data_IF_725299429079
#
_entry.id   IF_725299429079
#
_cell.length_a   1.000
_cell.length_b   1.000
_cell.length_c   1.000
_cell.angle_alpha   90.00
_cell.angle_beta   90.00
_cell.angle_gamma   90.00
#
_symmetry.space_group_name_H-M   'P 1'
#
loop_
_entity.id
_entity.type
_entity.pdbx_description
1 polymer ?
#
# COMPACT_ATOMS: atom_id res chain seq x y z
N UNK A 1 2.35 -11.92 -7.38
CA UNK A 1 1.34 -10.98 -7.96
C UNK A 1 0.95 -9.61 -6.79
N UNK A 2 0.99 -8.96 -7.12
CA UNK A 2 1.01 -7.56 -6.48
C UNK A 2 -0.62 -7.13 -6.32
N UNK A 3 -1.28 -7.28 -5.51
CA UNK A 3 -3.20 -7.23 -5.56
C UNK A 3 -3.11 -5.73 -4.52
N UNK A 4 -3.48 -4.73 -5.03
CA UNK A 4 -3.46 -3.12 -4.40
C UNK A 4 -4.61 -3.35 -4.13
N UNK A 5 -5.17 -2.48 -2.84
CA UNK A 5 -6.35 -1.99 -1.97
C UNK A 5 -7.45 -2.81 -2.07
N UNK A 6 -8.65 -2.34 -1.26
CA UNK A 6 -9.68 -3.14 -1.22
C UNK A 6 -9.94 -4.29 -1.34
N UNK A 7 -9.26 -5.06 0.03
CA UNK A 7 -9.08 -6.62 -0.55
C UNK A 7 -10.42 -6.98 0.37
N UNK A 8 -10.88 -6.39 1.43
CA UNK A 8 -12.02 -6.74 1.71
C UNK A 8 -13.23 -5.18 2.94
N UNK A 9 -14.11 -5.74 2.85
CA UNK A 9 -14.90 -4.33 3.39
C UNK A 9 -15.05 -4.95 5.30
N UNK A 10 -14.67 -6.37 5.05
CA UNK A 10 -14.39 -6.33 7.25
C UNK A 10 -14.16 -5.46 7.68
N UNK A 11 -14.59 -4.99 8.72
CA UNK A 11 -14.08 -3.76 9.72
C UNK A 11 -12.96 -4.33 10.88
N UNK A 12 -12.73 -5.95 11.00
CA UNK A 12 -11.96 -6.47 11.81
C UNK A 12 -11.35 -8.45 10.93
N UNK A 13 -10.54 -8.63 12.04
CA UNK A 13 -10.26 -9.87 10.92
C UNK A 13 -10.71 -10.51 10.46
N UNK A 14 -11.62 -11.13 11.53
CA UNK A 14 -12.78 -12.15 11.52
C UNK A 14 -13.41 -11.90 10.22
N UNK A 15 -13.93 -10.64 10.28
CA UNK A 15 -15.11 -10.34 8.57
C UNK A 15 -14.13 -10.45 7.80
N UNK A 16 -12.97 -10.22 7.64
CA UNK A 16 -12.12 -10.19 6.33
C UNK A 16 -11.65 -11.61 6.03
N UNK A 17 -11.73 -12.85 6.94
CA UNK A 17 -10.95 -14.40 6.85
C UNK A 17 -11.18 -14.50 5.63
N UNK A 18 -12.38 -14.26 4.93
CA UNK A 18 -13.56 -15.29 3.65
C UNK A 18 -12.18 -14.49 2.50
N UNK A 19 -12.09 -13.36 2.35
CA UNK A 19 -11.81 -13.19 1.52
C UNK A 19 -10.01 -12.92 1.35
N UNK A 20 -9.82 -12.84 2.69
CA UNK A 20 -8.32 -13.53 2.77
C UNK A 20 -7.94 -14.81 1.98
N UNK A 21 -9.00 -15.47 2.69
CA UNK A 21 -8.76 -17.34 2.50
C UNK A 21 -9.25 -17.37 0.87
N UNK A 22 -9.78 -16.42 0.31
CA UNK A 22 -10.28 -16.29 -1.32
C UNK A 22 -9.03 -15.96 -2.52
N UNK A 23 -8.12 -14.45 -1.65
CA UNK A 23 -7.02 -14.39 -2.21
C UNK A 23 -5.78 -15.36 -2.03
N UNK A 24 -6.18 -16.10 -0.64
CA UNK A 24 -4.67 -16.85 0.09
C UNK A 24 -4.74 -18.29 -1.34
N UNK A 25 -5.84 -18.12 -2.28
CA UNK A 25 -6.42 -19.40 -2.60
C UNK A 25 -5.54 -19.41 -3.90
N UNK A 26 -5.45 -17.90 -4.62
CA UNK A 26 -4.73 -17.86 -5.98
C UNK A 26 -3.53 -18.29 -6.05
N UNK A 27 -3.02 -18.68 -7.12
CA UNK A 27 -1.73 -19.44 -7.24
C UNK A 27 -0.57 -18.57 -7.16
N UNK A 28 0.34 -18.98 -6.79
CA UNK A 28 2.07 -18.08 -6.62
C UNK A 28 2.02 -17.19 -4.93
N UNK A 29 2.85 -16.42 -4.99
CA UNK A 29 2.86 -15.39 -3.94
C UNK A 29 1.77 -14.25 -4.25
N UNK A 30 1.08 -13.70 -3.20
CA UNK A 30 0.80 -12.88 -3.22
C UNK A 30 1.21 -11.83 -2.29
N UNK A 31 0.89 -10.44 -2.82
CA UNK A 31 1.68 -9.32 -1.94
C UNK A 31 0.69 -8.41 -1.65
N UNK A 32 0.20 -7.83 -0.92
CA UNK A 32 -1.36 -6.74 -0.53
C UNK A 32 -0.62 -5.40 -0.47
N UNK A 33 -0.89 -4.47 -0.94
CA UNK A 33 -0.40 -3.28 -0.59
C UNK A 33 -2.03 -2.29 -0.18
N UNK A 34 -2.40 -1.87 0.98
CA UNK A 34 -3.81 -1.59 1.74
C UNK A 34 -4.26 -0.46 1.17
N UNK A 35 -5.64 -0.64 0.89
CA UNK A 35 -6.73 0.03 0.08
C UNK A 35 -6.84 1.30 1.77
N UNK A 36 -8.18 1.73 1.22
CA UNK A 36 -9.33 2.76 2.30
C UNK A 36 -10.14 1.86 2.40
N UNK A 37 -10.88 0.66 2.16
CA UNK A 37 -11.96 -0.40 2.47
C UNK A 37 -11.10 -1.09 3.59
N UNK A 38 -10.11 -1.56 3.60
CA UNK A 38 -9.37 -2.44 4.09
C UNK A 38 -9.24 -2.25 5.67
N UNK A 39 -10.35 -2.00 6.74
CA UNK A 39 -10.24 -1.67 7.99
C UNK A 39 -10.10 -2.65 8.95
N UNK A 40 -9.78 -3.96 8.58
CA UNK A 40 -9.12 -4.68 9.13
C UNK A 40 -7.52 -4.69 9.60
N UNK A 41 -7.14 -3.58 8.21
CA UNK A 41 -5.64 -3.85 8.34
C UNK A 41 -5.22 -2.36 9.29
N UNK A 42 -4.66 -2.49 10.26
CA UNK A 42 -4.22 -1.50 11.35
C UNK A 42 -2.26 -1.53 11.00
N UNK A 43 -2.00 -0.50 10.07
CA UNK A 43 -0.89 -0.01 9.33
C UNK A 43 0.47 -0.26 9.99
N UNK A 44 0.29 0.41 11.43
CA UNK A 44 1.34 -0.01 12.36
C UNK A 44 1.61 -1.02 12.91
N UNK A 45 0.29 -2.30 12.75
CA UNK A 45 0.43 -3.49 13.08
C UNK A 45 0.62 -4.58 11.94
N UNK A 46 0.74 -3.82 10.77
CA UNK A 46 1.13 -5.12 9.64
C UNK A 46 2.31 -5.70 10.19
N UNK A 47 3.55 -6.12 10.99
CA UNK A 47 3.86 -7.16 11.19
C UNK A 47 3.21 -8.20 11.75
N UNK A 48 2.32 -7.74 12.85
CA UNK A 48 1.43 -9.14 13.08
C UNK A 48 0.27 -9.61 11.82
N UNK A 49 0.18 -9.22 11.03
CA UNK A 49 -0.54 -9.80 9.99
C UNK A 49 0.50 -10.75 9.13
N UNK A 50 1.64 -10.33 8.80
CA UNK A 50 2.81 -10.61 8.52
C UNK A 50 3.38 -11.95 8.94
N UNK A 51 3.06 -12.15 10.60
CA UNK A 51 3.73 -13.34 11.12
C UNK A 51 2.07 -14.02 11.12
N UNK A 52 1.16 -13.47 11.11
CA UNK A 52 -0.13 -14.65 11.39
C UNK A 52 -0.37 -15.42 10.04
N UNK A 53 -0.33 -14.56 8.70
CA UNK A 53 0.01 -15.34 7.30
C UNK A 53 0.92 -15.44 6.26
N UNK A 54 2.05 -15.78 7.76
CA UNK A 54 3.50 -16.52 6.96
C UNK A 54 3.23 -16.99 6.00
N UNK A 55 4.35 -17.54 4.89
CA UNK A 55 4.25 -18.15 3.92
C UNK A 55 3.25 -18.23 2.65
N UNK A 56 2.17 -17.26 3.41
CA UNK A 56 0.78 -17.62 2.19
C UNK A 56 0.13 -16.37 1.95
N UNK A 57 0.32 -15.13 2.54
CA UNK A 57 0.03 -13.65 2.08
C UNK A 57 1.17 -12.52 2.64
N UNK A 58 1.32 -11.89 1.78
CA UNK A 58 2.50 -10.49 2.15
C UNK A 58 1.93 -9.21 2.27
N UNK A 59 1.99 -8.84 3.45
CA UNK A 59 1.20 -7.44 3.57
C UNK A 59 2.55 -6.21 3.88
N UNK A 60 2.35 -5.67 2.27
CA UNK A 60 3.25 -4.35 2.40
C UNK A 60 2.94 -3.12 2.45
N UNK A 61 3.62 -2.66 4.01
CA UNK A 61 3.22 -1.33 4.53
C UNK A 61 4.36 -1.39 5.63
N UNK A 62 5.34 -0.46 5.42
CA UNK A 62 6.38 0.17 6.20
C UNK A 62 7.11 -1.27 6.22
N UNK A 63 7.82 -1.90 4.94
CA UNK A 63 8.43 -2.91 4.47
C UNK A 63 8.75 -2.62 3.21
N UNK A 64 9.53 -3.81 2.52
CA UNK A 64 9.36 -3.62 0.88
C UNK A 64 9.59 -5.36 1.25
N UNK A 65 9.38 -5.68 -0.54
CA UNK A 65 9.72 -7.20 -1.01
C UNK A 65 10.59 -7.49 -2.04
N UNK A 66 11.34 -8.45 -2.38
CA UNK A 66 12.42 -8.45 -3.02
C UNK A 66 11.75 -8.91 -4.65
N UNK A 67 11.90 -8.84 -5.53
CA UNK A 67 11.71 -9.14 -6.96
C UNK A 67 12.71 -8.81 -7.59
N UNK A 68 13.72 -9.79 -8.14
CA UNK A 68 14.69 -10.29 -8.44
C UNK A 68 16.13 -9.18 -8.01
N UNK A 69 16.07 -8.29 -8.92
CA UNK A 69 16.98 -7.04 -8.52
C UNK A 69 16.16 -6.08 -7.94
N UNK A 70 14.85 -5.78 -8.18
CA UNK A 70 13.94 -4.94 -7.47
C UNK A 70 13.36 -5.19 -6.20
N UNK A 71 13.38 -3.73 -5.19
CA UNK A 71 12.52 -3.63 -3.88
C UNK A 71 10.88 -3.59 -4.54
N UNK A 72 10.46 -4.06 -4.22
CA UNK A 72 8.96 -3.92 -3.84
C UNK A 72 8.45 -3.09 -2.83
N UNK A 73 8.20 -1.64 -3.48
CA UNK A 73 7.48 -0.74 -2.24
C UNK A 73 6.36 -0.37 -2.68
N UNK A 74 5.67 0.38 -1.44
CA UNK A 74 4.26 0.66 -1.42
C UNK A 74 3.95 1.62 -0.40
N UNK A 75 3.00 2.15 -0.64
CA UNK A 75 1.59 2.95 0.11
C UNK A 75 -0.01 2.89 -0.09
N UNK A 76 -0.86 3.35 1.08
CA UNK A 76 -2.16 3.26 0.40
C UNK A 76 -2.36 5.23 -0.31
N UNK A 77 -1.60 5.56 0.28
CA UNK A 77 -1.42 7.55 0.06
C UNK A 77 -2.94 7.72 0.33
N UNK A 78 -3.03 9.01 -0.19
CA UNK A 78 -4.34 10.11 0.33
C UNK A 78 -4.65 10.76 -0.65
N UNK A 79 -5.64 11.18 -1.14
CA UNK A 79 -6.26 11.81 -2.05
C UNK A 79 -7.23 13.14 -1.53
N UNK A 80 -7.38 14.13 -1.72
CA UNK A 80 -7.73 14.92 -1.30
C UNK A 80 -9.56 15.32 -2.26
N UNK A 81 -9.95 14.81 -0.75
CA UNK A 81 -11.41 15.09 -1.62
C UNK A 81 -12.58 16.23 -1.32
N UNK A 82 -11.72 16.99 -1.15
CA UNK A 82 -12.24 18.30 -0.62
C UNK A 82 -12.71 18.28 0.61
N UNK A 83 -13.45 17.16 1.63
CA UNK A 83 -13.90 16.97 2.77
C UNK A 83 -12.57 17.16 4.13
N UNK A 84 -11.98 17.33 3.98
CA UNK A 84 -10.83 17.22 5.05
C UNK A 84 -11.06 18.87 5.23
N UNK A 85 -10.11 19.71 6.05
CA UNK A 85 -9.93 20.86 6.29
C UNK A 85 -8.15 20.49 5.92
N UNK A 86 -7.62 21.54 5.47
CA UNK A 86 -6.14 21.55 4.53
C UNK A 86 -5.19 21.02 5.80
N UNK A 87 -5.17 21.40 6.48
CA UNK A 87 -4.20 20.67 7.89
C UNK A 87 -4.16 19.65 8.01
N UNK A 88 -5.60 18.82 7.63
CA UNK A 88 -5.93 17.45 8.39
C UNK A 88 -5.30 16.63 7.35
N UNK A 89 -5.53 16.79 5.67
CA UNK A 89 -5.19 16.15 4.57
C UNK A 89 -3.76 16.44 4.47
N UNK A 90 -3.07 17.79 4.79
CA UNK A 90 -1.23 17.60 4.93
C UNK A 90 -0.59 16.86 5.91
N UNK A 91 -1.43 16.40 6.94
CA UNK A 91 -0.90 15.53 7.96
C UNK A 91 -1.53 14.40 7.48
N UNK A 92 -2.37 13.80 7.02
CA UNK A 92 -2.53 12.63 6.31
C UNK A 92 -1.51 11.97 5.02
N UNK A 93 -1.14 13.06 4.21
CA UNK A 93 0.01 12.96 3.11
C UNK A 93 1.23 12.61 3.93
N UNK A 94 1.50 13.58 4.85
CA UNK A 94 2.72 13.55 5.42
C UNK A 94 3.12 11.88 5.90
N UNK A 95 1.90 11.56 6.90
CA UNK A 95 2.19 10.32 7.32
C UNK A 95 2.33 9.23 5.89
N UNK A 96 1.29 9.00 5.23
CA UNK A 96 1.50 7.93 3.92
C UNK A 96 2.99 8.37 3.31
N UNK A 97 3.47 10.09 3.38
CA UNK A 97 4.90 9.91 2.53
C UNK A 97 5.63 9.07 3.81
N UNK A 98 6.03 9.17 4.97
CA UNK A 98 7.19 8.74 5.93
C UNK A 98 6.55 7.34 5.73
N UNK A 99 5.48 7.18 5.71
CA UNK A 99 5.95 5.27 5.48
C UNK A 99 6.50 4.67 4.18
N UNK A 100 6.45 5.29 3.12
CA UNK A 100 7.02 5.05 2.27
C UNK A 100 8.19 5.21 2.34
N UNK A 101 8.81 6.55 3.14
CA UNK A 101 10.02 6.65 3.06
C UNK A 101 10.74 5.30 3.90
N UNK A 102 10.27 4.86 4.79
CA UNK A 102 10.63 3.65 5.68
C UNK A 102 11.03 2.36 4.50
N UNK A 103 10.33 2.37 3.93
CA UNK A 103 9.97 1.19 2.71
C UNK A 103 11.57 1.40 2.47
N UNK A 104 11.27 2.40 1.37
CA UNK A 104 12.85 2.85 0.49
C UNK A 104 14.16 2.55 1.61
N UNK A 105 14.14 3.38 3.02
CA UNK A 105 15.28 3.22 3.34
C UNK A 105 15.71 2.06 3.84
N UNK A 106 14.36 0.59 4.51
CA UNK A 106 14.95 -0.44 4.66
C UNK A 106 15.31 -1.11 3.27
N UNK A 107 14.57 -1.13 2.43
CA UNK A 107 15.20 -1.65 1.01
C UNK A 107 17.08 -1.04 0.57
N UNK A 108 16.76 0.03 0.50
CA UNK A 108 18.31 0.49 0.69
C UNK A 108 19.36 0.04 1.33
N UNK A 109 19.11 -0.03 3.04
CA UNK A 109 19.74 -0.94 3.99
C UNK A 109 20.20 -2.72 3.40
N UNK A 110 19.46 -3.39 2.82
CA UNK A 110 19.38 -4.39 2.19
C UNK A 110 20.18 -4.31 0.86
N UNK A 111 20.63 -3.46 0.20
CA UNK A 111 21.66 -3.38 -1.00
C UNK A 111 20.56 -3.13 -1.83
N UNK A 112 19.08 -3.35 -1.95
CA UNK A 112 18.78 -2.50 -3.51
C UNK A 112 18.67 -1.26 -3.40
N UNK A 113 19.15 -0.86 -5.05
CA UNK A 113 19.49 0.64 -5.48
C UNK A 113 17.76 0.34 -6.62
N UNK A 114 17.03 -0.51 -6.86
CA UNK A 114 15.81 -0.22 -7.80
C UNK A 114 15.27 -0.42 -7.41
N UNK A 115 13.76 -0.16 -7.74
CA UNK A 115 12.85 0.18 -6.71
C UNK A 115 11.19 0.10 -7.87
N UNK A 116 10.13 -1.20 -7.12
CA UNK A 116 9.06 -0.73 -8.09
C UNK A 116 7.79 -0.18 -6.89
N UNK A 117 7.45 1.07 -7.16
CA UNK A 117 6.83 1.29 -6.17
C UNK A 117 5.20 1.53 -6.55
N UNK A 118 4.33 0.46 -5.60
CA UNK A 118 2.82 0.64 -6.02
C UNK A 118 2.61 1.76 -4.82
N UNK A 119 1.15 2.83 -4.96
CA UNK A 119 0.89 3.68 -5.05
C UNK A 119 -0.66 3.59 -5.11
N UNK A 120 -1.34 3.78 -4.24
CA UNK A 120 -2.96 4.03 -4.04
C UNK A 120 -3.53 5.36 -4.02
N UNK A 121 -4.16 5.75 -4.80
CA UNK A 121 -5.05 6.82 -4.57
C UNK A 121 -6.47 7.25 -5.15
N UNK A 122 -7.03 7.99 -4.54
CA UNK A 122 -9.04 7.67 -5.06
C UNK A 122 -9.13 9.24 -5.39
N UNK A 123 -9.58 9.47 -7.00
CA UNK A 123 -9.93 11.07 -7.14
C UNK A 123 -11.06 10.99 -7.64
N UNK A 124 -12.24 11.68 -7.18
CA UNK A 124 -13.68 11.53 -7.55
C UNK A 124 -14.33 10.60 -7.51
N UNK A 125 -13.98 9.65 -6.48
CA UNK A 125 -14.43 8.49 -6.57
C UNK A 125 -14.05 7.36 -7.39
N UNK A 126 -12.94 7.48 -8.20
CA UNK A 126 -11.82 6.65 -9.19
C UNK A 126 -10.80 6.57 -8.63
N UNK A 127 -10.71 5.28 -8.02
CA UNK A 127 -9.18 4.53 -7.69
C UNK A 127 -8.14 4.74 -8.72
N UNK A 128 -7.73 5.18 -8.26
CA UNK A 128 -5.95 5.31 -9.29
C UNK A 128 -4.93 4.24 -8.60
N UNK A 129 -4.10 3.70 -9.40
CA UNK A 129 -3.06 2.43 -9.38
C UNK A 129 -1.59 3.15 -9.77
N UNK A 130 -0.84 3.64 -9.18
CA UNK A 130 0.48 4.16 -10.01
C UNK A 130 1.39 2.72 -9.40
N UNK A 131 1.59 2.49 -10.31
CA UNK A 131 2.87 1.54 -10.45
C UNK A 131 4.25 1.92 -10.95
N UNK A 132 5.08 2.35 -10.33
CA UNK A 132 6.05 3.12 -10.98
C UNK A 132 7.70 2.29 -10.42
N UNK A 133 8.74 2.33 -12.16
CA UNK A 133 9.63 1.26 -11.95
C UNK A 133 10.72 2.61 -11.54
N UNK A 134 10.18 3.76 -11.75
CA UNK A 134 11.34 4.63 -11.61
C UNK A 134 10.96 5.67 -11.02
N UNK A 135 12.44 6.85 -10.07
CA UNK A 135 12.42 7.35 -8.95
C UNK A 135 11.62 9.05 -9.95
N UNK A 136 10.15 9.04 -9.67
CA UNK A 136 9.29 9.64 -10.18
C UNK A 136 9.57 11.19 -9.51
N UNK A 137 9.93 11.82 -9.83
CA UNK A 137 9.54 13.07 -9.51
C UNK A 137 8.26 13.85 -9.71
N UNK A 138 7.53 13.10 -9.20
CA UNK A 138 5.70 12.57 -9.26
C UNK A 138 5.31 13.91 -8.84
N UNK A 139 4.41 14.88 -9.57
CA UNK A 139 4.10 16.21 -9.21
C UNK A 139 2.16 15.53 -10.30
N UNK A 140 1.59 15.55 -9.38
CA UNK A 140 0.02 15.48 -10.23
C UNK A 140 -0.55 16.78 -10.03
N UNK A 141 -0.92 17.28 -11.42
CA UNK A 141 -1.58 18.40 -11.77
C UNK A 141 -2.94 18.18 -11.96
N UNK A 142 -3.90 18.71 -11.35
CA UNK A 142 -4.85 19.05 -11.63
C UNK A 142 -5.43 19.56 -12.86
N UNK A 143 -6.84 18.65 -13.48
CA UNK A 143 -7.15 18.72 -14.91
C UNK A 143 -8.05 20.26 -14.40
N UNK A 144 -7.58 21.28 -15.18
CA UNK A 144 -8.50 22.31 -15.51
C UNK A 144 -9.84 22.11 -15.64
N UNK A 145 -11.24 22.97 -14.97
CA UNK A 145 -12.45 22.20 -15.21
C UNK A 145 -13.24 22.40 -16.08
#
# INVERSE_FOLDING_TARGET
MVITGDHSWGLNLEEALADLDFIQSLPGRKILLRGNHDMFWDAKKTYRLNEMFRGRLSFLQNNFYAYREYALVGTKGYCYEGKDSPEHFEELVRRELDRLRISFELAAADGYSQFIMFLLGEVDGIGYKLVSSDYLRFRPERGAA
#
